data_IF_645631776302
#
_entry.id   IF_645631776302
#
_cell.length_a   1.000
_cell.length_b   1.000
_cell.length_c   1.000
_cell.angle_alpha   90.00
_cell.angle_beta   90.00
_cell.angle_gamma   90.00
#
_symmetry.space_group_name_H-M   'P 1'
#
loop_
_entity.id
_entity.type
_entity.pdbx_description
1 polymer ?
#
# COMPACT_ATOMS: atom_id res chain seq x y z
N UNK A 1 3.46 4.41 -58.06
CA UNK A 1 2.05 3.89 -57.68
C UNK A 1 1.66 4.31 -56.93
N UNK A 2 2.43 3.83 -55.38
CA UNK A 2 2.01 3.94 -53.77
C UNK A 2 1.80 5.14 -53.97
N UNK A 3 2.96 6.35 -54.33
CA UNK A 3 2.21 7.77 -54.02
C UNK A 3 0.99 8.39 -54.16
N UNK A 4 0.58 7.77 -55.77
CA UNK A 4 -0.53 8.05 -56.04
C UNK A 4 -1.71 7.67 -54.72
N UNK A 5 -1.42 6.07 -54.76
CA UNK A 5 -2.55 5.32 -53.32
C UNK A 5 -2.72 6.47 -52.56
N UNK A 6 -1.61 6.87 -52.11
CA UNK A 6 -1.30 7.50 -50.35
C UNK A 6 -2.69 8.77 -50.78
N UNK A 7 -2.16 9.20 -51.85
CA UNK A 7 -3.03 10.45 -52.12
C UNK A 7 -4.06 10.41 -52.36
N UNK A 8 -4.71 9.43 -52.83
CA UNK A 8 -6.61 8.94 -52.91
C UNK A 8 -6.90 8.74 -51.66
N UNK A 9 -6.24 8.06 -51.17
CA UNK A 9 -6.59 7.98 -49.83
C UNK A 9 -6.69 8.92 -48.55
N UNK A 10 -5.70 9.70 -49.04
CA UNK A 10 -5.72 10.97 -48.43
C UNK A 10 -7.11 12.16 -48.83
N UNK A 11 -7.35 12.27 -50.12
CA UNK A 11 -8.28 12.82 -50.58
C UNK A 11 -10.03 11.98 -50.12
N UNK A 12 -9.47 10.91 -50.07
CA UNK A 12 -10.95 10.29 -49.84
C UNK A 12 -11.42 10.18 -48.07
N UNK A 13 -10.08 10.49 -47.32
CA UNK A 13 -10.29 11.22 -45.98
C UNK A 13 -10.73 12.27 -45.78
N UNK A 14 -11.09 13.24 -46.67
CA UNK A 14 -11.45 14.61 -47.05
C UNK A 14 -12.27 14.91 -47.21
N UNK A 15 -12.90 14.10 -48.68
CA UNK A 15 -14.55 13.88 -48.69
C UNK A 15 -15.37 13.86 -48.23
N UNK A 16 -14.87 12.98 -46.97
CA UNK A 16 -15.65 12.16 -45.84
C UNK A 16 -15.55 12.68 -44.46
N UNK A 17 -15.09 13.77 -44.11
CA UNK A 17 -14.87 14.79 -43.14
C UNK A 17 -15.51 14.79 -42.05
N UNK A 18 -16.86 14.56 -42.24
CA UNK A 18 -17.86 14.49 -41.10
C UNK A 18 -17.74 12.96 -40.47
N UNK A 19 -17.42 11.49 -41.24
CA UNK A 19 -17.63 10.79 -40.81
C UNK A 19 -16.35 10.14 -40.18
N UNK A 20 -15.54 10.95 -40.61
CA UNK A 20 -13.86 10.59 -40.11
C UNK A 20 -13.49 11.02 -39.28
N UNK A 21 -14.17 12.15 -39.06
CA UNK A 21 -13.74 12.91 -37.67
C UNK A 21 -14.67 12.40 -36.46
N UNK A 22 -15.70 11.94 -36.99
CA UNK A 22 -16.55 11.05 -35.75
C UNK A 22 -15.83 10.07 -35.24
N UNK A 23 -14.99 8.93 -36.05
CA UNK A 23 -14.35 7.92 -35.81
C UNK A 23 -13.11 8.17 -35.15
N UNK A 24 -12.43 8.85 -35.51
CA UNK A 24 -11.15 9.76 -35.12
C UNK A 24 -11.19 9.92 -33.27
N UNK A 25 -12.63 10.83 -33.55
CA UNK A 25 -12.76 11.21 -32.23
C UNK A 25 -13.32 10.22 -31.30
N UNK A 26 -14.19 9.08 -31.66
CA UNK A 26 -14.44 7.63 -30.66
C UNK A 26 -13.01 7.35 -30.55
N UNK A 27 -12.22 6.66 -31.63
CA UNK A 27 -11.49 6.09 -31.26
C UNK A 27 -10.11 7.25 -30.52
N UNK A 28 -10.14 8.36 -30.40
CA UNK A 28 -9.49 8.89 -29.16
C UNK A 28 -10.17 8.96 -27.88
N UNK A 29 -11.12 9.21 -27.46
CA UNK A 29 -11.99 8.91 -26.51
C UNK A 29 -11.63 7.60 -25.85
N UNK A 30 -11.82 6.37 -26.88
CA UNK A 30 -11.80 4.94 -26.17
C UNK A 30 -10.04 5.04 -25.98
N UNK A 31 -9.45 5.25 -26.84
CA UNK A 31 -7.75 5.08 -26.45
C UNK A 31 -7.49 5.62 -25.05
N UNK A 32 -8.03 7.30 -24.72
CA UNK A 32 -7.29 8.16 -23.65
C UNK A 32 -7.77 7.32 -22.57
N UNK A 33 -9.73 6.95 -22.17
CA UNK A 33 -9.93 5.73 -22.07
C UNK A 33 -9.37 4.87 -20.93
N UNK A 34 -8.94 4.30 -21.93
CA UNK A 34 -8.18 2.95 -21.59
C UNK A 34 -6.39 3.46 -21.23
N UNK A 35 -6.32 4.36 -21.14
CA UNK A 35 -4.52 5.07 -20.77
C UNK A 35 -5.23 5.32 -19.65
N UNK A 36 -6.55 6.18 -19.26
CA UNK A 36 -6.31 6.39 -17.97
C UNK A 36 -6.37 5.29 -16.87
N UNK A 37 -7.22 4.22 -17.47
CA UNK A 37 -7.34 2.89 -16.59
C UNK A 37 -6.35 2.65 -15.98
N UNK A 38 -5.39 2.33 -17.05
CA UNK A 38 -4.40 1.50 -16.84
C UNK A 38 -3.30 2.37 -15.75
N UNK A 39 -3.31 4.00 -16.15
CA UNK A 39 -2.57 4.74 -15.22
C UNK A 39 -3.05 4.85 -14.02
N UNK A 40 -4.48 4.38 -14.09
CA UNK A 40 -5.44 4.64 -12.21
C UNK A 40 -4.21 3.84 -11.10
N UNK A 41 -4.27 2.60 -12.21
CA UNK A 41 -4.55 1.08 -11.35
C UNK A 41 -2.99 1.77 -11.06
N UNK A 42 -1.83 1.87 -11.39
CA UNK A 42 -0.37 2.02 -11.28
C UNK A 42 -0.42 3.17 -10.58
N UNK A 43 -1.15 4.13 -9.94
CA UNK A 43 -1.35 5.12 -9.37
C UNK A 43 -1.74 4.67 -7.72
N UNK A 44 -2.78 3.68 -8.05
CA UNK A 44 -3.09 3.08 -6.19
C UNK A 44 -2.09 2.27 -6.01
N UNK A 45 -1.56 1.38 -6.51
CA UNK A 45 -0.60 0.32 -6.56
C UNK A 45 0.63 1.38 -5.82
N UNK A 46 1.01 2.06 -6.52
CA UNK A 46 2.21 3.07 -5.83
C UNK A 46 1.94 3.86 -4.71
N UNK A 47 0.69 4.30 -4.42
CA UNK A 47 0.35 5.05 -2.67
C UNK A 47 0.03 4.00 -2.39
N UNK A 48 -1.01 3.05 -2.11
CA UNK A 48 -0.50 1.59 -1.02
C UNK A 48 0.69 0.98 -0.93
N UNK A 49 1.85 1.03 -1.76
CA UNK A 49 2.74 0.88 -1.32
C UNK A 49 3.73 1.65 -1.08
N UNK A 50 3.39 3.01 -1.07
CA UNK A 50 3.80 4.37 -0.20
C UNK A 50 3.57 4.25 1.23
N UNK A 51 2.44 4.22 1.48
CA UNK A 51 1.47 4.05 2.75
C UNK A 51 2.17 2.73 3.59
N UNK A 52 2.24 1.61 3.00
CA UNK A 52 2.73 0.32 3.24
C UNK A 52 4.35 0.49 4.05
N UNK A 53 5.29 1.09 3.26
CA UNK A 53 6.97 0.77 3.30
C UNK A 53 7.08 2.05 4.56
N UNK A 54 6.65 2.86 4.98
CA UNK A 54 6.86 3.33 6.51
C UNK A 54 6.87 2.76 7.30
N UNK A 55 6.20 1.88 7.33
CA UNK A 55 6.77 0.73 8.45
C UNK A 55 8.10 -0.01 8.64
N UNK A 56 8.39 0.10 7.45
CA UNK A 56 10.18 -0.36 7.08
C UNK A 56 10.06 -2.34 6.27
N UNK A 57 10.12 -2.19 4.74
CA UNK A 57 10.69 -3.62 4.55
C UNK A 57 11.29 -4.67 5.20
N UNK A 58 12.27 -4.34 6.09
CA UNK A 58 12.74 -5.20 6.75
C UNK A 58 12.26 -5.14 8.19
N UNK A 59 10.88 -5.08 8.69
CA UNK A 59 10.56 -5.54 9.69
C UNK A 59 9.52 -6.26 9.69
N UNK A 60 9.38 -7.09 10.74
CA UNK A 60 8.14 -8.20 11.40
C UNK A 60 7.48 -7.72 12.75
N UNK A 61 6.83 -7.43 12.88
CA UNK A 61 6.01 -7.29 14.29
C UNK A 61 5.20 -8.86 14.48
N UNK A 62 5.42 -8.91 16.14
CA UNK A 62 4.35 -9.95 16.39
C UNK A 62 3.92 -9.78 17.17
N UNK A 63 2.27 -9.57 17.66
CA UNK A 63 1.57 -9.39 18.97
C UNK A 63 0.62 -10.37 19.34
N UNK A 64 1.31 -10.84 20.67
CA UNK A 64 0.49 -11.88 21.35
C UNK A 64 -0.98 -11.01 22.39
N UNK A 65 -1.76 -12.01 22.18
CA UNK A 65 -3.02 -11.42 22.68
C UNK A 65 -3.44 -11.26 24.19
N UNK A 66 -2.21 -12.20 24.54
CA UNK A 66 -2.04 -12.29 26.18
C UNK A 66 -1.04 -12.09 26.63
N UNK A 67 0.15 -11.47 25.75
CA UNK A 67 1.35 -11.34 26.26
C UNK A 67 2.53 -12.76 25.94
N UNK A 68 3.39 -12.49 26.08
CA UNK A 68 4.69 -13.85 26.47
C UNK A 68 5.14 -13.68 27.70
N UNK A 69 5.28 -14.41 28.56
CA UNK A 69 6.53 -14.57 29.81
C UNK A 69 7.66 -14.65 29.03
N UNK A 70 8.64 -13.32 30.12
CA UNK A 70 9.86 -13.61 29.76
C UNK A 70 10.93 -14.52 29.25
N UNK A 71 10.91 -15.53 29.93
CA UNK A 71 11.62 -16.61 29.83
C UNK A 71 11.20 -17.21 28.81
N UNK A 72 9.59 -17.85 28.15
CA UNK A 72 9.56 -18.30 26.96
C UNK A 72 9.61 -17.46 25.91
N UNK A 73 9.76 -16.58 25.72
CA UNK A 73 9.97 -15.39 25.04
C UNK A 73 11.80 -15.39 24.80
N UNK A 74 12.70 -15.71 25.90
CA UNK A 74 14.04 -15.35 25.88
C UNK A 74 14.30 -16.91 24.94
N UNK A 75 14.02 -18.02 25.09
CA UNK A 75 13.87 -19.35 24.19
C UNK A 75 13.69 -19.11 22.55
N UNK A 76 12.73 -18.13 22.57
CA UNK A 76 12.29 -17.81 21.25
C UNK A 76 13.06 -16.68 20.67
N UNK A 77 13.63 -16.00 21.46
CA UNK A 77 14.31 -14.59 21.06
C UNK A 77 16.16 -15.72 20.80
N UNK A 78 16.43 -17.04 21.87
CA UNK A 78 17.63 -17.47 20.83
C UNK A 78 17.55 -18.30 19.69
N UNK A 79 16.84 -19.08 19.76
CA UNK A 79 15.92 -19.53 18.26
C UNK A 79 15.91 -19.04 17.06
N UNK A 80 15.62 -17.73 17.21
CA UNK A 80 15.56 -16.16 15.96
C UNK A 80 16.92 -16.47 15.99
N UNK A 81 17.30 -15.71 16.68
CA UNK A 81 18.66 -14.93 17.10
C UNK A 81 19.54 -16.32 16.16
N UNK A 82 19.51 -17.40 16.42
CA UNK A 82 20.19 -18.14 15.69
C UNK A 82 20.26 -18.59 14.23
N UNK A 83 18.60 -18.59 14.08
CA UNK A 83 18.15 -19.06 12.71
C UNK A 83 18.09 -17.55 11.65
N UNK A 84 17.37 -16.89 11.68
CA UNK A 84 17.11 -15.48 11.07
C UNK A 84 18.21 -14.29 11.20
N UNK A 85 19.05 -14.17 12.87
CA UNK A 85 20.00 -13.09 12.64
C UNK A 85 19.12 -11.81 12.55
N UNK A 86 17.92 -11.20 13.48
CA UNK A 86 17.57 -10.09 13.02
C UNK A 86 17.99 -9.50 14.54
N UNK A 87 17.64 -8.08 14.83
CA UNK A 87 17.88 -7.49 15.61
C UNK A 87 16.75 -7.61 16.62
N UNK A 88 15.94 -7.92 17.77
CA UNK A 88 14.79 -8.07 18.34
C UNK A 88 14.64 -6.80 19.59
N UNK A 89 13.53 -6.03 19.18
CA UNK A 89 12.76 -5.16 20.07
C UNK A 89 11.23 -5.52 20.97
N UNK A 90 11.42 -4.86 22.12
CA UNK A 90 10.19 -5.58 23.19
C UNK A 90 9.36 -4.08 22.96
N UNK A 91 7.94 -4.65 23.10
CA UNK A 91 6.74 -3.24 23.73
C UNK A 91 6.37 -4.22 24.42
N UNK A 92 5.72 -3.50 25.80
CA UNK A 92 4.28 -3.57 26.12
C UNK A 92 3.78 -2.52 26.13
N UNK A 93 2.31 -3.06 26.77
CA UNK A 93 1.22 -1.97 26.58
C UNK A 93 0.90 -1.78 27.97
N UNK A 94 0.43 -0.68 28.83
CA UNK A 94 0.08 -0.41 30.08
C UNK A 94 -0.67 0.97 29.71
N UNK A 95 -2.01 0.85 30.15
CA UNK A 95 -3.52 1.48 30.60
C UNK A 95 -2.66 2.67 31.59
N UNK A 96 -2.80 3.62 31.62
CA UNK A 96 -2.14 4.36 32.56
C UNK A 96 -3.30 5.50 33.01
N UNK A 97 -3.64 6.49 33.89
CA UNK A 97 -3.74 7.70 33.58
C UNK A 97 -2.92 8.62 33.71
N UNK A 98 -3.27 9.50 33.25
CA UNK A 98 -2.29 10.50 32.42
C UNK A 98 -2.76 12.18 32.79
N UNK A 99 -2.08 13.64 32.61
CA UNK A 99 -2.81 14.45 32.37
C UNK A 99 -1.86 15.61 32.90
N UNK A 100 -1.98 16.71 32.59
CA UNK A 100 -1.36 18.12 33.05
C UNK A 100 -1.19 18.32 34.26
N UNK A 101 -1.73 17.60 35.37
CA UNK A 101 -1.89 17.78 36.85
C UNK A 101 -1.50 16.52 37.43
N UNK A 102 -1.39 16.16 38.51
CA UNK A 102 -0.38 15.02 39.17
C UNK A 102 -2.27 13.84 39.57
N UNK A 103 -3.64 14.32 39.66
CA UNK A 103 -4.75 14.30 39.69
C UNK A 103 -5.58 13.84 38.13
N UNK A 104 -4.82 14.38 37.34
CA UNK A 104 -5.33 13.74 35.79
C UNK A 104 -5.92 12.36 36.10
N UNK A 105 -7.24 12.64 35.20
CA UNK A 105 -7.76 11.30 35.05
C UNK A 105 -7.89 10.66 33.71
N UNK A 106 -7.25 11.31 32.86
CA UNK A 106 -7.37 10.58 31.65
C UNK A 106 -6.84 9.25 31.31
N UNK A 107 -7.63 8.28 30.71
CA UNK A 107 -7.05 7.03 30.65
C UNK A 107 -6.83 7.10 29.27
N UNK A 108 -5.28 6.54 29.43
CA UNK A 108 -4.47 6.57 28.19
C UNK A 108 -3.84 5.03 27.69
N UNK A 109 -3.31 4.70 27.00
CA UNK A 109 -2.69 3.52 26.42
C UNK A 109 -1.03 4.12 26.18
N UNK A 110 -0.19 3.98 26.99
CA UNK A 110 1.09 4.02 27.13
C UNK A 110 1.87 2.56 26.12
N UNK A 111 2.92 2.56 25.91
CA UNK A 111 3.53 1.66 25.10
C UNK A 111 4.98 1.62 25.48
N UNK A 112 5.00 0.49 26.53
CA UNK A 112 6.22 0.73 26.95
C UNK A 112 7.58 0.01 26.10
N UNK A 113 8.58 0.77 25.84
CA UNK A 113 9.82 0.05 24.35
C UNK A 113 10.76 -0.28 24.62
N UNK A 114 11.87 -0.48 24.00
CA UNK A 114 12.99 -0.90 24.44
C UNK A 114 13.54 0.10 23.30
N UNK A 115 15.12 0.41 23.36
CA UNK A 115 16.13 1.06 22.53
C UNK A 115 16.21 0.80 21.14
N UNK A 116 16.22 -0.67 20.86
CA UNK A 116 15.84 -1.37 19.84
C UNK A 116 14.48 -0.78 18.75
N UNK A 117 12.90 -1.12 19.48
CA UNK A 117 12.11 -0.84 18.98
C UNK A 117 12.08 0.82 18.38
N UNK A 118 12.68 1.28 19.69
CA UNK A 118 12.17 2.95 19.18
C UNK A 118 13.09 3.33 17.92
N UNK A 119 14.39 2.99 17.88
CA UNK A 119 15.63 2.87 16.43
C UNK A 119 14.30 2.67 15.16
N UNK A 120 13.28 2.36 15.33
CA UNK A 120 12.61 1.52 14.37
C UNK A 120 11.82 2.64 14.12
N UNK A 121 11.08 3.54 15.02
CA UNK A 121 10.10 4.29 14.72
C UNK A 121 10.89 5.72 14.08
N UNK A 122 9.69 6.48 12.82
CA UNK A 122 10.41 7.76 13.08
C UNK A 122 9.72 8.73 14.22
N UNK A 123 10.92 9.30 14.84
CA UNK A 123 10.76 10.14 16.09
C UNK A 123 11.32 11.64 16.14
N UNK A 124 11.00 12.68 16.80
CA UNK A 124 12.37 13.32 16.48
C UNK A 124 12.39 13.59 18.15
N UNK A 125 13.71 13.08 18.85
CA UNK A 125 14.15 13.04 19.90
C UNK A 125 14.94 12.29 20.79
N UNK A 126 14.92 12.22 21.64
CA UNK A 126 16.41 11.14 21.78
C UNK A 126 16.24 9.71 21.82
N UNK A 127 17.24 9.39 21.23
CA UNK A 127 17.36 7.78 20.54
C UNK A 127 17.12 6.87 21.71
N UNK A 128 17.15 6.79 23.80
CA UNK A 128 17.08 6.47 24.15
C UNK A 128 16.31 6.73 25.69
N UNK A 129 15.01 5.70 25.91
CA UNK A 129 14.66 6.66 27.10
C UNK A 129 15.28 5.74 28.27
N UNK A 130 15.36 6.70 29.35
CA UNK A 130 15.64 6.41 30.56
C UNK A 130 15.16 6.41 31.90
N UNK A 131 14.17 5.89 32.51
CA UNK A 131 13.71 6.23 33.59
C UNK A 131 12.15 7.17 33.72
N UNK A 132 12.04 8.37 33.86
CA UNK A 132 10.38 8.93 33.72
C UNK A 132 10.62 9.71 32.46
N UNK A 133 11.12 9.25 31.20
CA UNK A 133 11.09 9.97 29.73
C UNK A 133 9.84 9.54 28.89
N UNK A 134 8.91 10.41 28.53
CA UNK A 134 7.71 10.14 27.32
C UNK A 134 8.05 10.13 25.99
N UNK A 135 7.27 10.12 25.15
CA UNK A 135 7.41 10.13 23.59
C UNK A 135 6.07 10.63 23.20
N UNK A 136 5.35 12.03 23.01
CA UNK A 136 4.36 11.82 22.94
C UNK A 136 4.13 12.24 20.75
N UNK A 137 2.49 11.83 21.27
CA UNK A 137 2.19 12.51 19.45
C UNK A 137 2.78 14.03 19.87
N UNK A 138 2.97 14.38 18.42
CA UNK A 138 3.16 16.16 17.61
C UNK A 138 1.63 16.49 18.37
N UNK A 139 0.87 15.96 17.89
CA UNK A 139 -0.29 16.95 17.98
C UNK A 139 -1.15 17.14 19.35
N UNK A 140 -0.45 16.29 20.16
CA UNK A 140 -0.83 15.97 22.01
C UNK A 140 -0.83 16.91 22.90
N UNK A 141 0.54 17.26 23.06
CA UNK A 141 1.15 18.09 23.72
C UNK A 141 2.52 19.02 23.83
N UNK A 142 2.34 20.47 24.04
CA UNK A 142 3.81 21.33 24.08
C UNK A 142 4.38 21.54 25.32
N UNK A 143 4.17 21.11 26.31
CA UNK A 143 4.38 20.91 27.90
C UNK A 143 5.52 20.04 28.44
N UNK A 144 6.41 20.78 28.96
CA UNK A 144 7.79 19.77 28.91
C UNK A 144 7.64 18.93 30.12
N UNK A 145 6.65 19.19 30.88
CA UNK A 145 6.30 17.86 31.91
C UNK A 145 4.73 17.09 32.07
N UNK A 146 4.72 16.06 31.66
CA UNK A 146 3.45 15.60 31.93
C UNK A 146 3.18 14.23 32.95
N UNK A 147 2.23 14.55 33.65
CA UNK A 147 1.89 13.44 34.73
C UNK A 147 1.59 11.95 34.12
N UNK A 148 1.93 11.01 34.72
CA UNK A 148 1.69 9.63 34.49
C UNK A 148 1.22 9.18 35.77
N UNK A 149 -0.27 8.54 36.36
CA UNK A 149 -0.30 8.04 37.87
C UNK A 149 0.21 8.86 38.49
N UNK A 150 0.12 10.48 38.25
CA UNK A 150 1.13 10.98 39.72
C UNK A 150 2.33 11.08 39.64
N UNK A 151 2.67 10.67 38.85
CA UNK A 151 4.53 10.71 38.64
C UNK A 151 4.62 11.71 37.31
N UNK A 152 5.71 12.83 37.92
CA UNK A 152 5.71 13.79 36.92
C UNK A 152 6.63 12.80 35.44
N UNK A 153 6.70 13.08 34.17
CA UNK A 153 7.56 12.53 33.38
C UNK A 153 8.03 13.93 32.49
N UNK A 154 8.97 13.86 31.84
CA UNK A 154 9.69 14.55 30.90
C UNK A 154 9.39 14.44 29.88
N UNK A 155 9.14 14.89 28.62
CA UNK A 155 8.57 14.86 27.55
C UNK A 155 10.27 14.72 26.52
N UNK A 156 10.43 14.06 26.63
CA UNK A 156 11.90 13.61 25.18
C UNK A 156 11.74 13.60 23.73
N UNK A 157 10.76 13.65 23.52
CA UNK A 157 10.41 13.72 22.03
C UNK A 157 8.94 14.03 21.96
N UNK A 158 8.91 14.32 20.12
CA UNK A 158 7.70 13.80 19.67
C UNK A 158 7.19 13.21 18.45
N UNK A 159 6.56 12.13 18.26
CA UNK A 159 6.48 11.11 17.22
C UNK A 159 5.20 11.64 15.96
N UNK A 160 5.50 11.80 14.82
CA UNK A 160 4.51 12.19 14.34
C UNK A 160 4.00 10.85 13.22
N UNK A 161 2.56 11.03 13.41
CA UNK A 161 1.79 9.46 12.73
C UNK A 161 1.67 10.21 11.15
N UNK A 162 2.27 9.07 10.45
CA UNK A 162 2.11 8.92 9.59
C UNK A 162 0.79 9.12 8.60
N UNK A 163 0.12 10.12 7.88
CA UNK A 163 -0.79 9.76 7.32
C UNK A 163 -0.97 9.09 6.14
N UNK A 164 -2.36 7.96 6.62
CA UNK A 164 -2.62 6.70 5.93
C UNK A 164 -4.04 6.88 4.86
N UNK A 165 -3.98 7.86 3.91
CA UNK A 165 -5.65 8.29 3.37
C UNK A 165 -6.12 7.15 2.96
N UNK A 166 -5.34 5.96 2.00
CA UNK A 166 -6.05 5.47 1.17
C UNK A 166 -6.07 4.26 1.99
N UNK A 167 -5.05 3.55 3.04
CA UNK A 167 -5.36 2.40 3.87
C UNK A 167 -6.61 2.86 4.84
N UNK A 168 -7.22 3.98 4.96
CA UNK A 168 -8.04 4.32 5.90
C UNK A 168 -9.32 5.03 4.75
N UNK A 169 -9.66 5.00 3.84
CA UNK A 169 -10.33 4.35 2.60
C UNK A 169 -10.48 3.35 2.65
N UNK A 170 -9.47 2.47 2.30
CA UNK A 170 -9.95 0.80 2.47
C UNK A 170 -10.56 0.08 3.77
N UNK A 171 -10.55 1.11 4.95
CA UNK A 171 -11.27 0.43 5.97
C UNK A 171 -9.91 -0.61 6.78
N UNK A 172 -8.27 -0.71 5.68
CA UNK A 172 -7.06 -1.22 6.58
C UNK A 172 -6.43 -0.07 7.22
N UNK A 173 -6.97 0.87 7.89
CA UNK A 173 -6.55 1.61 8.91
C UNK A 173 -6.24 0.23 10.07
N UNK A 174 -5.22 -0.09 10.33
CA UNK A 174 -5.51 -0.89 11.69
C UNK A 174 -4.98 0.47 12.83
N UNK A 175 -6.10 0.30 13.81
CA UNK A 175 -6.72 0.85 14.68
C UNK A 175 -5.66 1.18 15.33
N UNK A 176 -5.16 1.61 15.41
CA UNK A 176 -3.65 2.45 16.27
C UNK A 176 -3.80 2.16 17.49
N UNK A 177 -3.59 1.05 17.74
CA UNK A 177 -3.26 -0.25 19.40
C UNK A 177 -1.97 0.40 19.17
N UNK A 178 -1.12 0.82 18.85
CA UNK A 178 0.27 1.44 19.26
C UNK A 178 -0.05 2.86 20.08
N UNK A 179 -0.30 2.80 21.73
CA UNK A 179 -0.69 3.60 21.92
C UNK A 179 -0.14 5.29 22.14
N UNK A 180 -0.82 6.37 22.20
CA UNK A 180 -0.39 7.67 21.89
C UNK A 180 0.43 8.08 22.38
N UNK A 181 1.27 7.57 23.84
CA UNK A 181 2.76 7.99 23.72
C UNK A 181 3.31 6.93 24.11
N UNK A 182 5.04 6.60 24.27
CA UNK A 182 6.07 5.73 24.61
C UNK A 182 6.57 6.02 25.54
N UNK A 183 6.82 5.07 26.37
CA UNK A 183 7.70 5.10 27.60
C UNK A 183 8.43 3.77 27.79
N UNK A 184 9.68 4.13 28.76
CA UNK A 184 10.64 2.82 28.82
C UNK A 184 10.02 1.70 29.25
N UNK A 185 10.76 0.87 28.62
CA UNK A 185 10.09 -0.62 28.80
C UNK A 185 10.39 -1.11 30.03
N UNK A 186 11.28 -0.71 30.87
CA UNK A 186 11.49 -0.95 31.75
C UNK A 186 10.43 -0.23 32.82
N UNK A 187 10.00 0.61 32.52
CA UNK A 187 9.10 1.59 33.53
C UNK A 187 7.61 0.90 33.32
N UNK A 188 7.47 0.40 32.12
CA UNK A 188 6.24 -0.45 31.72
C UNK A 188 6.18 -1.15 32.85
N UNK A 189 6.97 -2.51 32.73
CA UNK A 189 7.15 -3.16 33.92
C UNK A 189 6.85 -3.14 35.31
N UNK A 190 7.54 -1.74 35.59
CA UNK A 190 7.25 -1.53 37.23
C UNK A 190 5.98 -1.13 37.11
N UNK A 191 5.33 -0.43 36.26
CA UNK A 191 3.83 -0.13 36.21
C UNK A 191 3.00 -1.46 36.63
N UNK A 192 3.06 -2.67 35.59
CA UNK A 192 2.12 -3.66 35.64
C UNK A 192 2.95 -4.91 36.47
N UNK A 193 4.20 -4.52 37.41
CA UNK A 193 4.97 -5.90 38.17
C UNK A 193 4.64 -7.05 37.40
N UNK A 194 4.57 -7.41 36.11
CA UNK A 194 4.61 -8.30 35.46
C UNK A 194 6.17 -8.35 33.87
N UNK A 195 6.03 -9.46 34.02
CA UNK A 195 7.89 -9.51 33.00
C UNK A 195 7.44 -9.85 31.52
N UNK A 196 5.55 -9.77 31.66
CA UNK A 196 5.46 -10.00 30.10
C UNK A 196 5.36 -9.16 28.93
N UNK A 197 6.46 -9.81 28.10
CA UNK A 197 5.80 -8.77 26.82
C UNK A 197 4.76 -8.82 25.64
N UNK A 198 4.19 -8.03 25.70
CA UNK A 198 3.09 -8.08 24.76
C UNK A 198 3.31 -8.29 22.97
N UNK A 199 4.16 -7.23 22.63
CA UNK A 199 4.68 -7.30 21.01
C UNK A 199 6.12 -7.40 21.21
N UNK A 200 6.81 -8.12 20.11
CA UNK A 200 7.86 -8.09 19.62
C UNK A 200 8.25 -7.87 18.17
N UNK A 201 9.45 -7.14 17.89
CA UNK A 201 9.67 -6.48 16.53
C UNK A 201 11.22 -7.14 15.94
N UNK A 202 11.08 -7.39 15.08
CA UNK A 202 12.28 -8.41 14.61
C UNK A 202 12.53 -7.38 13.37
N UNK A 203 13.63 -7.10 13.48
CA UNK A 203 14.19 -5.79 12.64
C UNK A 203 15.87 -6.56 11.57
N UNK A 204 15.56 -6.86 10.54
CA UNK A 204 16.21 -7.94 9.76
C UNK A 204 17.64 -6.73 9.05
N UNK A 205 18.44 -7.34 8.81
CA UNK A 205 19.44 -6.42 7.66
C UNK A 205 19.57 -6.96 5.87
N UNK A 206 17.77 -7.26 5.96
CA UNK A 206 17.93 -7.56 4.59
C UNK A 206 16.29 -7.15 4.61
N UNK A 207 15.57 -7.11 3.34
CA UNK A 207 14.19 -6.93 3.64
C UNK A 207 13.44 -8.57 3.79
N UNK A 208 12.38 -8.52 4.46
CA UNK A 208 11.68 -9.75 4.91
C UNK A 208 11.15 -10.26 3.62
N UNK A 209 11.21 -11.56 3.65
CA UNK A 209 11.28 -12.88 2.47
C UNK A 209 9.60 -13.93 3.36
N UNK A 210 9.31 -14.50 2.17
CA UNK A 210 7.72 -15.44 2.72
C UNK A 210 8.29 -16.48 3.46
N UNK A 211 9.56 -17.12 3.32
CA UNK A 211 10.02 -18.36 4.17
C UNK A 211 10.60 -17.86 5.58
N UNK A 212 10.74 -16.45 5.64
CA UNK A 212 11.06 -15.93 7.00
C UNK A 212 10.06 -15.74 7.98
N UNK A 213 8.68 -15.41 7.55
CA UNK A 213 7.78 -15.53 8.16
C UNK A 213 6.74 -17.04 8.39
N UNK A 214 7.30 -17.75 7.33
CA UNK A 214 6.62 -19.00 7.62
C UNK A 214 7.52 -19.73 8.60
N UNK A 215 9.11 -19.29 8.57
CA UNK A 215 9.63 -20.55 9.60
C UNK A 215 9.10 -19.74 11.01
N UNK A 216 9.19 -18.41 11.12
CA UNK A 216 8.59 -17.57 12.14
C UNK A 216 7.44 -17.96 12.91
N UNK A 217 6.00 -18.58 12.00
CA UNK A 217 4.97 -18.53 12.76
C UNK A 217 4.80 -19.95 12.74
N UNK A 218 5.70 -21.11 12.16
CA UNK A 218 6.15 -22.38 12.54
C UNK A 218 6.09 -22.32 14.72
N UNK A 219 7.54 -21.76 14.75
CA UNK A 219 7.70 -21.43 15.91
C UNK A 219 6.90 -20.95 17.02
N UNK A 220 6.16 -20.15 16.84
CA UNK A 220 5.51 -19.04 17.62
C UNK A 220 4.46 -19.83 17.52
N UNK A 221 4.01 -20.64 17.17
CA UNK A 221 2.92 -22.12 16.82
C UNK A 221 2.98 -22.77 18.35
N UNK A 222 4.53 -23.19 18.20
CA UNK A 222 5.22 -24.27 19.53
C UNK A 222 4.96 -23.51 20.11
N UNK A 223 5.28 -22.62 20.74
CA UNK A 223 5.24 -21.80 21.71
C UNK A 223 4.15 -21.52 22.90
N UNK A 224 3.42 -20.71 21.86
CA UNK A 224 1.96 -20.20 22.08
C UNK A 224 0.61 -19.82 21.30
N UNK A 225 -0.19 -20.64 21.62
CA UNK A 225 -1.55 -20.18 20.72
C UNK A 225 -1.81 -19.25 20.95
N UNK A 226 -2.42 -17.83 19.89
CA UNK A 226 -2.75 -16.34 19.95
C UNK A 226 -1.60 -15.20 19.94
N UNK A 227 -1.34 -15.58 18.64
CA UNK A 227 -0.62 -14.30 18.00
C UNK A 227 -1.00 -13.58 16.62
N UNK A 228 -0.43 -12.50 16.20
CA UNK A 228 -0.53 -11.95 15.41
C UNK A 228 0.79 -11.44 14.60
N UNK A 229 1.22 -12.05 13.41
CA UNK A 229 2.37 -11.30 12.39
C UNK A 229 1.98 -10.12 11.67
N UNK A 230 2.50 -9.64 11.99
CA UNK A 230 2.12 -7.73 10.88
C UNK A 230 3.62 -7.91 10.56
N UNK A 231 3.90 -7.87 8.91
CA UNK A 231 4.63 -7.55 8.32
C UNK A 231 4.01 -6.80 6.94
N UNK A 232 5.25 -5.91 6.46
CA UNK A 232 5.35 -4.94 5.02
C UNK A 232 4.48 -5.84 3.90
N UNK A 233 4.93 -7.31 4.17
CA UNK A 233 5.03 -8.45 3.22
C UNK A 233 3.40 -8.84 3.02
N UNK A 234 2.90 -9.02 4.62
CA UNK A 234 1.66 -9.54 4.28
C UNK A 234 0.57 -8.46 3.81
N UNK A 235 0.71 -7.27 4.55
CA UNK A 235 -0.40 -6.21 3.98
C UNK A 235 0.05 -5.94 2.56
N UNK A 236 1.31 -5.93 1.76
CA UNK A 236 1.56 -5.55 0.70
C UNK A 236 0.25 -6.73 -0.28
N UNK A 237 0.73 -8.20 0.32
CA UNK A 237 -0.16 -9.13 -0.15
C UNK A 237 -1.87 -9.10 -0.05
N UNK A 238 -2.45 -8.54 1.49
CA UNK A 238 -3.37 -7.93 1.51
C UNK A 238 -4.01 -6.71 0.13
N UNK A 239 -3.21 -6.22 -0.66
CA UNK A 239 -3.39 -4.37 -1.07
C UNK A 239 -3.17 -5.18 -2.49
N UNK A 240 -2.27 -6.57 -2.96
CA UNK A 240 -2.20 -6.61 -4.00
C UNK A 240 -3.37 -7.82 -4.28
N UNK A 241 -4.36 -8.45 -3.36
CA UNK A 241 -5.39 -8.86 -3.29
C UNK A 241 -6.90 -8.14 -3.51
N UNK A 242 -7.10 -7.02 -3.19
CA UNK A 242 -7.50 -6.14 -3.51
C UNK A 242 -7.22 -5.34 -4.44
N UNK A 243 -6.06 -5.16 -5.07
CA UNK A 243 -5.75 -4.63 -5.95
C UNK A 243 -6.32 -5.89 -7.59
N UNK A 244 -5.69 -6.58 -7.46
CA UNK A 244 -5.91 -7.56 -8.32
C UNK A 244 -7.49 -8.05 -8.31
N UNK A 245 -8.04 -8.17 -7.08
CA UNK A 245 -10.15 -7.96 -7.37
C UNK A 245 -10.65 -7.03 -8.14
N UNK A 246 -9.85 -5.68 -7.89
CA UNK A 246 -10.42 -4.84 -8.84
C UNK A 246 -9.59 -4.81 -10.50
N UNK A 247 -9.04 -5.31 -10.33
CA UNK A 247 -7.95 -5.64 -11.82
C UNK A 247 -8.86 -6.54 -12.66
N UNK A 248 -9.29 -7.07 -12.13
CA UNK A 248 -10.67 -8.27 -13.17
C UNK A 248 -11.71 -6.95 -13.27
N UNK A 249 -12.48 -6.29 -12.48
CA UNK A 249 -13.42 -5.53 -12.80
C UNK A 249 -12.63 -4.60 -14.14
N UNK A 250 -11.57 -3.90 -13.58
CA UNK A 250 -11.13 -2.57 -14.82
C UNK A 250 -10.64 -3.19 -16.04
N UNK A 251 -10.10 -4.89 -16.07
CA UNK A 251 -9.41 -5.89 -17.69
C UNK A 251 -10.55 -5.60 -18.03
N UNK A 252 -11.76 -6.24 -17.37
CA UNK A 252 -12.65 -6.46 -18.62
C UNK A 252 -13.18 -5.49 -19.06
N UNK A 253 -13.29 -4.50 -18.12
CA UNK A 253 -14.06 -3.63 -19.10
C UNK A 253 -12.81 -3.32 -20.02
N UNK A 254 -11.72 -2.69 -20.02
CA UNK A 254 -11.05 -2.52 -20.68
C UNK A 254 -11.03 -3.56 -21.96
N UNK A 255 -11.17 -4.76 -21.86
CA UNK A 255 -11.34 -5.53 -23.04
C UNK A 255 -12.73 -5.74 -23.95
N UNK A 256 -13.84 -5.04 -22.97
CA UNK A 256 -15.07 -4.62 -23.58
C UNK A 256 -14.60 -3.62 -24.81
N UNK A 257 -14.30 -2.04 -23.78
CA UNK A 257 -13.89 -0.98 -24.32
C UNK A 257 -13.50 -1.45 -25.51
N UNK A 258 -12.18 -2.23 -26.07
CA UNK A 258 -11.14 -2.78 -27.27
C UNK A 258 -12.16 -3.32 -28.06
N UNK A 259 -12.72 -4.45 -27.81
CA UNK A 259 -13.80 -4.74 -28.57
C UNK A 259 -14.50 -4.10 -28.91
N UNK A 260 -15.76 -3.10 -28.71
CA UNK A 260 -16.68 -1.95 -29.33
C UNK A 260 -15.85 -1.29 -30.07
N UNK A 261 -14.38 -1.03 -29.94
CA UNK A 261 -13.92 -0.24 -30.47
C UNK A 261 -13.32 -0.72 -32.25
N UNK A 262 -12.64 -1.92 -31.87
CA UNK A 262 -13.04 -2.90 -33.23
C UNK A 262 -13.84 -2.68 -33.52
N UNK A 263 -14.96 -3.01 -33.42
CA UNK A 263 -16.14 -3.79 -34.09
C UNK A 263 -16.60 -2.40 -34.89
N UNK A 264 -16.72 -0.63 -33.68
CA UNK A 264 -17.05 0.20 -34.58
C UNK A 264 -16.66 0.44 -35.46
N UNK A 265 -14.90 0.27 -35.46
CA UNK A 265 -13.98 0.53 -36.05
C UNK A 265 -14.35 -0.71 -37.75
N UNK A 266 -14.37 -1.64 -37.98
CA UNK A 266 -15.03 -2.40 -38.59
C UNK A 266 -16.33 -2.07 -39.23
N UNK A 267 -17.40 -1.58 -38.79
CA UNK A 267 -18.50 -1.29 -38.99
C UNK A 267 -18.21 0.20 -40.08
N UNK A 268 -17.25 1.04 -39.68
CA UNK A 268 -17.01 2.52 -39.97
C UNK A 268 -16.45 1.93 -41.69
N UNK A 269 -15.48 0.79 -41.96
CA UNK A 269 -14.59 0.82 -42.66
C UNK A 269 -15.94 0.16 -43.78
N UNK A 270 -16.39 -0.86 -42.97
CA UNK A 270 -17.63 -1.07 -44.13
C UNK A 270 -18.66 -0.61 -44.30
N UNK A 271 -18.88 0.46 -44.05
CA UNK A 271 -19.36 1.38 -44.18
C UNK A 271 -19.34 2.02 -45.52
N UNK A 272 -17.97 2.95 -45.06
CA UNK A 272 -17.10 3.59 -46.57
C UNK A 272 -16.62 2.65 -47.31
N UNK A 273 -16.62 1.41 -47.36
CA UNK A 273 -16.34 0.96 -48.41
C UNK A 273 -17.88 0.66 -49.25
N UNK A 274 -19.11 0.43 -48.92
CA UNK A 274 -20.16 0.09 -48.90
C UNK A 274 -20.83 1.46 -50.14
N UNK A 275 -20.60 2.48 -49.18
CA UNK A 275 -20.87 3.98 -49.78
C UNK A 275 -20.50 4.19 -51.31
N UNK A 276 -18.90 3.53 -51.70
CA UNK A 276 -18.24 3.70 -52.52
C UNK A 276 -17.80 2.69 -53.78
N UNK A 277 -19.23 1.89 -53.51
CA UNK A 277 -19.20 0.29 -54.93
C UNK A 277 -19.08 1.19 -56.20
N UNK A 278 -20.18 2.06 -56.33
CA UNK A 278 -20.12 2.46 -57.49
C UNK A 278 -18.41 2.62 -58.15
N UNK A 279 -17.73 4.14 -57.02
CA UNK A 279 -16.46 4.29 -57.24
C UNK A 279 -15.23 3.36 -57.95
N UNK A 280 -15.58 2.32 -56.24
CA UNK A 280 -14.62 0.85 -57.08
C UNK A 280 -15.27 0.12 -58.27
N UNK A 281 -16.62 -0.25 -58.41
CA UNK A 281 -16.77 -0.63 -59.68
C UNK A 281 -16.22 0.15 -60.84
N UNK A 282 -16.27 1.51 -60.99
CA UNK A 282 -16.11 1.69 -61.96
C UNK A 282 -14.23 2.03 -62.58
N UNK A 283 -13.75 2.00 -61.08
CA UNK A 283 -11.95 1.56 -61.02
C UNK A 283 -11.64 0.43 -61.77
N UNK A 284 -12.37 -0.83 -61.32
CA UNK A 284 -12.35 -2.21 -61.96
C UNK A 284 -12.49 -2.23 -63.26
N UNK A 285 -13.74 -1.41 -64.23
CA UNK A 285 -13.60 -1.85 -65.30
C UNK A 285 -12.51 -0.91 -65.98
N UNK A 286 -12.33 0.74 -65.80
CA UNK A 286 -11.15 0.84 -66.25
C UNK A 286 -9.44 0.25 -66.52
N UNK A 287 -9.77 -1.15 -65.36
CA UNK A 287 -8.34 -2.01 -65.35
C UNK A 287 -7.46 -1.74 -64.40
N UNK A 288 -7.98 -1.22 -63.64
CA UNK A 288 -7.39 -1.34 -62.11
C UNK A 288 -7.69 -2.44 -61.32
N UNK A 289 -6.24 -3.11 -60.99
CA UNK A 289 -6.06 -4.63 -60.29
C UNK A 289 -6.96 -4.25 -59.27
N UNK A 290 -7.33 -4.80 -58.50
CA UNK A 290 -8.26 -5.00 -57.61
C UNK A 290 -7.36 -4.63 -55.94
N UNK A 291 -6.04 -5.64 -56.10
CA UNK A 291 -4.86 -5.69 -55.00
C UNK A 291 -4.65 -3.97 -54.57
N UNK A 292 -4.79 -3.21 -55.89
CA UNK A 292 -4.41 -1.50 -55.93
C UNK A 292 -5.74 -0.50 -54.85
N UNK A 293 -7.02 -1.71 -55.20
CA UNK A 293 -8.11 -0.68 -54.37
C UNK A 293 -7.95 -1.14 -52.82
N UNK A 294 -7.59 -2.25 -52.60
CA UNK A 294 -7.57 -2.83 -51.33
C UNK A 294 -6.46 -2.36 -51.30
N UNK A 295 -5.14 -2.27 -50.87
CA UNK A 295 -4.38 -0.84 -50.42
C UNK A 295 -4.65 0.29 -50.73
N UNK A 296 -5.91 0.99 -51.22
CA UNK A 296 -5.80 2.03 -50.92
C UNK A 296 -7.24 2.32 -49.70
N UNK A 297 -7.94 1.38 -48.99
CA UNK A 297 -8.33 1.29 -47.86
C UNK A 297 -7.56 1.35 -46.66
#
# INVERSE_FOLDING_TARGET
MLYKIAVESFLSLIENKRKNMFFILFVSITMTASCIISSSIDSVRKQAENELRVTGENIISVDFTEGISGEAYHELERYIHNVLTPVTGKMKKVVLFSGKYPWGSNKELFSGVDDVWLSSVSYTGKSSLSGNELITSENQNTEHVWYVNAVPFIVAGHYRLPERTFLSGLGLDEVNYGGDNYISFKTAIRYTKNNDVDSVRLIFPRAVNENDILILNKRIQDVKGGYKITSVLSAKRAVDNVINSFALLYGSTYVVLLLLNIMVSFSTIKRNFLERKTEIGLKVIYGIRPSCILLQF
#
